data_IF_835446531960
#
_entry.id   IF_835446531960
#
_cell.length_a   1.000
_cell.length_b   1.000
_cell.length_c   1.000
_cell.angle_alpha   90.00
_cell.angle_beta   90.00
_cell.angle_gamma   90.00
#
_symmetry.space_group_name_H-M   'P 1'
#
loop_
_entity.id
_entity.type
_entity.pdbx_description
1 polymer ?
#
# COMPACT_ATOMS: atom_id res chain seq x y z
N UNK A 1 15.55 21.15 28.49
CA UNK A 1 15.67 20.37 26.69
C UNK A 1 14.06 20.86 26.36
N UNK A 2 14.21 21.37 24.83
CA UNK A 2 13.55 22.19 24.39
C UNK A 2 12.23 20.62 24.08
N UNK A 3 11.06 20.76 24.76
CA UNK A 3 9.90 19.54 24.14
C UNK A 3 9.69 19.86 22.93
N UNK A 4 9.35 21.23 22.72
CA UNK A 4 8.24 21.67 22.09
C UNK A 4 9.12 21.36 20.65
N UNK A 5 10.30 21.36 20.69
CA UNK A 5 11.45 21.79 19.15
C UNK A 5 10.99 19.92 18.75
N UNK A 6 10.97 19.31 19.73
CA UNK A 6 11.39 17.69 19.32
C UNK A 6 9.92 16.97 18.84
N UNK A 7 8.59 17.61 19.61
CA UNK A 7 7.28 17.34 18.98
C UNK A 7 7.04 17.83 17.60
N UNK A 8 7.45 19.31 17.20
CA UNK A 8 7.68 20.13 16.25
C UNK A 8 8.64 19.04 14.97
N UNK A 9 9.63 18.54 15.44
CA UNK A 9 9.97 17.66 14.44
C UNK A 9 9.81 16.48 14.22
N UNK A 10 9.28 15.61 15.21
CA UNK A 10 8.32 14.44 15.11
C UNK A 10 7.17 14.16 14.24
N UNK A 11 6.63 15.97 14.55
CA UNK A 11 5.47 16.10 13.57
C UNK A 11 5.82 16.44 11.95
N UNK A 12 6.92 17.00 12.18
CA UNK A 12 7.38 17.45 10.21
C UNK A 12 7.91 15.84 9.79
N UNK A 13 8.30 14.97 10.76
CA UNK A 13 9.04 13.73 10.26
C UNK A 13 7.32 12.98 9.85
N UNK A 14 6.61 12.83 10.92
CA UNK A 14 4.94 12.03 10.69
C UNK A 14 4.44 12.58 9.34
N UNK A 15 4.77 14.11 8.98
CA UNK A 15 3.66 14.93 7.52
C UNK A 15 4.98 14.55 6.25
N UNK A 16 6.26 14.35 6.58
CA UNK A 16 7.47 14.27 4.95
C UNK A 16 6.67 12.27 4.77
N UNK A 17 6.37 11.60 5.98
CA UNK A 17 6.02 10.51 5.80
C UNK A 17 4.44 10.23 4.71
N UNK A 18 3.66 11.33 5.60
CA UNK A 18 2.16 11.57 5.01
C UNK A 18 2.28 11.71 3.60
N UNK A 19 3.32 12.83 3.07
CA UNK A 19 3.57 12.74 1.56
C UNK A 19 4.06 11.99 0.94
N UNK A 20 4.91 11.20 1.07
CA UNK A 20 5.60 10.07 0.75
C UNK A 20 4.31 8.65 0.04
N UNK A 21 3.54 8.51 1.44
CA UNK A 21 2.49 7.55 1.04
C UNK A 21 1.42 8.23 -0.07
N UNK A 22 0.98 9.52 0.26
CA UNK A 22 0.67 10.45 -1.22
C UNK A 22 0.92 10.23 -2.24
N UNK A 23 2.37 10.53 -2.28
CA UNK A 23 2.82 10.61 -3.67
C UNK A 23 2.96 9.11 -4.01
N UNK A 24 3.18 8.15 -3.72
CA UNK A 24 3.19 6.66 -4.02
C UNK A 24 1.53 6.14 -4.70
N UNK A 25 0.56 6.58 -3.82
CA UNK A 25 -0.77 6.43 -4.33
C UNK A 25 -0.98 7.36 -5.35
N UNK A 26 -0.78 8.26 -5.63
CA UNK A 26 -0.84 8.72 -6.44
C UNK A 26 -0.06 8.50 -7.81
N UNK A 27 1.25 8.21 -7.87
CA UNK A 27 1.82 7.41 -8.94
C UNK A 27 1.39 6.37 -9.52
N UNK A 28 0.41 5.47 -8.40
CA UNK A 28 0.16 4.03 -8.77
C UNK A 28 -1.53 4.35 -8.41
N UNK A 29 -2.00 5.19 -8.89
CA UNK A 29 -3.29 5.92 -8.91
C UNK A 29 -3.82 4.96 -10.40
N UNK A 30 -3.10 4.75 -11.72
CA UNK A 30 -3.40 4.15 -12.67
C UNK A 30 -3.04 2.98 -13.23
N UNK A 31 -1.96 2.22 -11.81
CA UNK A 31 -1.98 1.05 -11.76
C UNK A 31 -3.13 -0.23 -11.82
N UNK A 32 -3.64 -0.98 -12.25
CA UNK A 32 -4.41 -2.06 -12.32
C UNK A 32 -4.32 -3.13 -10.90
N UNK A 33 -5.64 -3.31 -10.00
CA UNK A 33 -4.86 -3.80 -8.93
C UNK A 33 -4.35 -3.42 -7.20
N UNK A 34 -3.66 -1.98 -7.64
CA UNK A 34 -3.16 -1.13 -6.56
C UNK A 34 -4.12 -0.74 -5.55
N UNK A 35 -3.56 -1.21 -4.32
CA UNK A 35 -4.37 -1.30 -3.14
C UNK A 35 -3.39 0.49 -2.42
N UNK A 36 -4.45 1.12 -2.32
CA UNK A 36 -4.10 2.64 -1.72
C UNK A 36 -3.73 2.18 -0.24
N UNK A 37 -2.34 2.96 0.08
CA UNK A 37 -1.87 2.72 1.89
C UNK A 37 -2.35 4.48 2.67
N UNK A 38 -2.37 4.09 3.67
CA UNK A 38 -3.03 5.26 4.28
C UNK A 38 -1.73 5.56 5.64
N UNK A 39 -2.15 6.38 5.97
CA UNK A 39 -0.73 6.37 7.26
C UNK A 39 -1.82 6.77 8.44
N UNK A 40 -1.56 6.21 9.80
CA UNK A 40 -2.40 6.45 10.64
C UNK A 40 -0.92 6.38 11.99
N UNK A 41 -1.38 7.82 12.63
CA UNK A 41 -0.33 8.86 13.45
C UNK A 41 -1.22 8.60 14.95
N UNK A 42 -0.53 7.98 15.77
CA UNK A 42 -0.79 7.17 16.92
C UNK A 42 0.24 8.17 17.82
N UNK A 43 -0.70 9.01 18.92
CA UNK A 43 0.39 9.41 20.21
C UNK A 43 0.73 8.57 21.13
N UNK A 44 1.80 8.27 21.10
CA UNK A 44 2.79 7.31 22.26
C UNK A 44 3.22 8.16 23.12
N UNK A 45 3.36 7.71 24.40
CA UNK A 45 4.25 8.34 25.49
C UNK A 45 5.41 8.09 25.21
N UNK A 46 6.38 9.07 25.12
CA UNK A 46 7.54 9.20 25.18
C UNK A 46 8.65 9.30 26.21
N UNK A 47 8.06 10.10 27.29
CA UNK A 47 8.67 10.14 28.59
C UNK A 47 8.02 11.23 29.26
N UNK A 48 8.76 11.25 30.41
CA UNK A 48 8.45 12.52 31.79
C UNK A 48 8.79 13.60 31.48
N UNK A 49 8.28 14.59 31.75
CA UNK A 49 8.79 15.79 31.72
C UNK A 49 9.59 16.03 33.10
N UNK A 50 10.68 16.34 33.59
CA UNK A 50 11.01 16.95 34.75
C UNK A 50 10.18 18.65 35.30
N UNK A 51 9.11 18.37 35.98
CA UNK A 51 8.95 19.54 36.38
C UNK A 51 9.62 20.26 37.37
N UNK A 52 10.08 21.73 36.91
CA UNK A 52 11.03 22.31 37.78
C UNK A 52 10.21 22.26 39.47
N UNK A 53 11.05 22.38 40.12
CA UNK A 53 10.86 22.01 41.71
C UNK A 53 10.02 23.06 42.11
N UNK A 54 8.74 23.04 42.01
CA UNK A 54 7.49 23.27 42.35
C UNK A 54 6.85 22.28 43.32
N UNK A 55 7.13 21.66 44.48
CA UNK A 55 6.31 21.04 45.35
C UNK A 55 5.13 20.50 45.03
N UNK A 56 4.74 19.31 44.54
CA UNK A 56 3.30 18.70 43.88
C UNK A 56 2.45 18.57 42.98
N UNK A 57 3.69 18.91 41.79
CA UNK A 57 3.15 18.64 40.21
C UNK A 57 3.44 17.21 40.08
N UNK A 58 2.42 16.50 39.57
CA UNK A 58 2.39 15.48 38.86
C UNK A 58 3.88 15.62 37.61
N UNK A 59 4.33 14.64 37.70
CA UNK A 59 5.29 14.64 36.62
C UNK A 59 4.62 14.35 34.87
N UNK A 60 4.55 15.82 34.02
CA UNK A 60 3.96 16.24 32.88
C UNK A 60 4.70 15.00 31.88
N UNK A 61 3.84 14.10 31.24
CA UNK A 61 3.87 13.22 29.95
C UNK A 61 3.67 13.51 28.49
N UNK A 62 4.75 13.39 28.30
CA UNK A 62 4.84 14.34 26.73
C UNK A 62 4.76 12.69 26.02
N UNK A 63 3.88 13.39 24.56
CA UNK A 63 3.78 12.37 24.05
C UNK A 63 4.15 12.80 22.52
N UNK A 64 4.90 11.77 21.49
CA UNK A 64 5.19 12.00 20.50
C UNK A 64 4.34 11.32 19.06
N UNK A 65 4.13 11.80 17.72
CA UNK A 65 3.76 10.51 16.76
C UNK A 65 4.11 9.70 16.59
N UNK A 66 4.09 8.49 16.68
CA UNK A 66 4.07 7.32 15.58
C UNK A 66 3.63 7.14 14.88
N UNK A 67 4.20 6.97 13.51
CA UNK A 67 3.43 6.76 12.13
C UNK A 67 3.42 5.41 11.61
N UNK A 68 2.36 4.51 11.66
CA UNK A 68 2.24 3.29 10.85
C UNK A 68 1.08 3.30 9.50
N UNK A 69 1.86 2.72 8.51
CA UNK A 69 1.56 2.73 7.07
C UNK A 69 0.62 1.23 7.13
N UNK A 70 -1.08 1.56 6.61
CA UNK A 70 -1.93 0.35 6.48
C UNK A 70 -2.00 0.42 4.61
N UNK A 71 -2.35 -0.96 4.60
CA UNK A 71 -3.25 -0.80 3.11
C UNK A 71 -4.72 -1.25 3.18
N UNK A 72 -5.29 -0.13 2.63
CA UNK A 72 -6.76 -0.18 2.27
C UNK A 72 -6.82 -1.36 1.59
N UNK A 73 -7.53 -2.75 1.68
CA UNK A 73 -8.03 -3.76 0.84
C UNK A 73 -9.46 -3.51 0.38
N UNK A 74 -10.25 -2.03 0.45
CA UNK A 74 -11.23 -1.99 -0.44
C UNK A 74 -11.19 -2.15 -2.06
N UNK A 75 -12.14 -2.90 -2.34
CA UNK A 75 -11.88 -3.44 -3.97
C UNK A 75 -12.34 -1.76 -5.08
N UNK A 76 -11.59 -1.44 -5.82
CA UNK A 76 -11.43 -1.00 -6.78
C UNK A 76 -12.75 -1.10 -7.67
N UNK A 77 -13.03 0.27 -8.87
CA UNK A 77 -14.04 -0.67 -10.19
C UNK A 77 -13.16 -1.25 -10.99
N UNK A 78 -14.15 -1.97 -11.58
CA UNK A 78 -14.15 -2.91 -12.57
C UNK A 78 -13.78 -2.25 -14.00
N UNK A 79 -12.84 -2.19 -14.91
CA UNK A 79 -13.18 -1.91 -15.85
C UNK A 79 -13.16 -2.69 -17.06
N UNK A 80 -13.59 -2.02 -18.43
CA UNK A 80 -13.74 -3.50 -18.99
C UNK A 80 -12.58 -2.76 -20.51
N UNK A 81 -11.40 -4.05 -20.75
CA UNK A 81 -10.69 -3.57 -21.32
C UNK A 81 -10.77 -4.20 -23.19
N UNK A 82 -11.10 -5.17 -23.27
CA UNK A 82 -11.73 -6.50 -23.69
C UNK A 82 -10.47 -6.87 -24.05
N UNK A 83 -9.76 -6.96 -24.07
CA UNK A 83 -8.46 -8.28 -23.72
C UNK A 83 -9.23 -9.43 -23.03
N UNK A 84 -9.20 -10.54 -24.18
CA UNK A 84 -9.23 -12.14 -23.33
C UNK A 84 -8.20 -12.38 -22.59
N UNK A 85 -7.20 -12.09 -22.46
CA UNK A 85 -5.55 -12.01 -21.49
C UNK A 85 -6.14 -11.52 -19.87
N UNK A 86 -6.69 -10.48 -20.02
CA UNK A 86 -7.02 -9.65 -18.65
C UNK A 86 -8.47 -10.31 -17.71
N UNK A 87 -8.49 -10.35 -16.19
CA UNK A 87 -8.93 -11.17 -15.87
C UNK A 87 -9.20 -10.27 -14.33
N UNK A 88 -10.79 -9.89 -14.33
CA UNK A 88 -10.49 -9.35 -12.77
C UNK A 88 -11.77 -10.07 -11.65
N UNK A 89 -11.64 -10.21 -10.25
CA UNK A 89 -12.04 -10.63 -9.70
C UNK A 89 -13.37 -9.80 -8.90
N UNK A 90 -14.70 -10.23 -9.31
CA UNK A 90 -15.70 -9.87 -8.69
C UNK A 90 -15.72 -10.49 -7.08
N UNK A 91 -15.52 -9.28 -6.20
CA UNK A 91 -15.57 -10.07 -5.06
C UNK A 91 -14.48 -10.35 -3.74
N UNK A 92 -14.52 -11.45 -2.83
CA UNK A 92 -13.10 -11.48 -2.42
C UNK A 92 -12.18 -12.28 -2.64
N UNK A 93 -10.79 -12.48 -2.70
CA UNK A 93 -9.62 -13.08 -3.09
C UNK A 93 -8.85 -12.37 -3.95
N UNK A 94 -8.03 -12.94 -4.40
CA UNK A 94 -6.41 -12.55 -4.77
C UNK A 94 -5.94 -13.76 -6.09
N UNK A 95 -5.58 -13.57 -6.94
CA UNK A 95 -4.71 -14.27 -7.50
C UNK A 95 -3.37 -14.51 -7.04
N UNK A 96 -2.92 -15.85 -7.45
CA UNK A 96 -1.49 -16.56 -7.15
C UNK A 96 -0.55 -16.01 -8.04
N UNK A 97 0.54 -15.87 -7.84
CA UNK A 97 1.71 -15.45 -8.85
C UNK A 97 2.98 -16.18 -8.21
N UNK A 98 4.14 -16.38 -8.85
CA UNK A 98 5.10 -17.04 -8.14
C UNK A 98 6.48 -15.68 -8.35
N UNK A 99 7.03 -15.24 -7.53
CA UNK A 99 8.08 -14.36 -8.31
C UNK A 99 9.47 -14.94 -8.60
N UNK A 100 10.39 -14.06 -8.53
CA UNK A 100 11.66 -14.71 -9.54
C UNK A 100 12.28 -15.53 -8.54
N UNK A 101 12.14 -15.08 -7.33
CA UNK A 101 12.99 -15.78 -5.71
C UNK A 101 12.34 -17.35 -5.46
N UNK A 102 10.87 -17.57 -6.34
CA UNK A 102 10.64 -18.84 -5.75
C UNK A 102 9.40 -18.78 -4.80
N UNK A 103 9.21 -17.53 -4.24
CA UNK A 103 8.54 -17.23 -3.43
C UNK A 103 6.71 -17.31 -3.89
N UNK A 104 5.76 -17.69 -3.78
CA UNK A 104 4.44 -17.39 -3.91
C UNK A 104 3.97 -15.52 -3.33
N UNK A 105 3.47 -15.05 -4.26
CA UNK A 105 2.83 -13.81 -3.67
C UNK A 105 1.50 -13.62 -4.07
N UNK A 106 0.75 -12.56 -3.65
CA UNK A 106 -0.81 -12.59 -4.33
C UNK A 106 -1.28 -11.13 -4.82
N UNK A 107 -1.85 -10.88 -5.24
CA UNK A 107 -2.24 -9.82 -6.36
C UNK A 107 -3.95 -9.18 -7.10
N UNK A 108 -3.88 -8.48 -6.85
CA UNK A 108 -5.35 -7.74 -7.61
C UNK A 108 -5.39 -7.82 -9.23
N UNK A 109 -3.89 -7.89 -9.41
CA UNK A 109 -3.36 -7.57 -11.21
C UNK A 109 -3.95 -8.41 -11.85
N UNK A 110 -4.84 -8.17 -12.87
CA UNK A 110 -5.30 -9.04 -13.85
C UNK A 110 -4.74 -9.05 -14.89
N UNK A 111 -4.11 -7.73 -15.59
CA UNK A 111 -3.31 -7.66 -16.49
C UNK A 111 -2.32 -8.84 -17.19
N UNK A 112 -2.94 -9.86 -17.34
CA UNK A 112 -1.65 -11.29 -17.90
C UNK A 112 -1.37 -11.10 -19.75
N UNK A 113 -0.38 -11.98 -19.63
CA UNK A 113 0.63 -11.75 -20.80
C UNK A 113 0.99 -12.94 -21.27
N UNK A 114 1.03 -13.87 -22.18
CA UNK A 114 1.37 -15.02 -22.37
C UNK A 114 3.30 -14.73 -23.17
N UNK A 115 4.21 -15.28 -21.62
CA UNK A 115 5.75 -15.10 -21.54
C UNK A 115 6.06 -15.78 -22.71
N UNK A 116 7.56 -15.50 -23.51
CA UNK A 116 7.81 -16.69 -24.18
C UNK A 116 8.35 -17.97 -23.93
N UNK A 117 8.20 -18.11 -22.72
CA UNK A 117 8.38 -19.61 -22.47
C UNK A 117 6.92 -20.68 -22.76
N UNK A 118 5.85 -19.86 -22.57
CA UNK A 118 4.13 -20.25 -22.76
C UNK A 118 3.13 -20.26 -21.91
N UNK A 119 4.14 -19.43 -20.51
CA UNK A 119 3.99 -18.96 -19.04
C UNK A 119 2.43 -18.45 -19.01
N UNK A 120 1.35 -18.00 -18.63
CA UNK A 120 0.59 -16.96 -18.03
C UNK A 120 1.48 -16.21 -17.22
N UNK A 121 1.92 -15.32 -17.41
CA UNK A 121 2.26 -14.03 -16.93
C UNK A 121 1.51 -13.07 -16.50
N UNK A 122 2.41 -12.05 -15.36
CA UNK A 122 1.80 -10.42 -15.30
C UNK A 122 2.80 -9.52 -15.96
N UNK A 123 2.60 -8.77 -16.18
CA UNK A 123 2.93 -7.54 -16.84
C UNK A 123 4.60 -7.69 -16.66
N UNK A 124 4.65 -7.95 -15.30
CA UNK A 124 6.26 -8.09 -14.98
C UNK A 124 7.05 -9.15 -15.05
N UNK A 125 6.30 -10.11 -15.71
CA UNK A 125 7.18 -11.34 -15.75
C UNK A 125 7.02 -12.55 -15.02
N UNK A 126 6.34 -12.59 -13.72
CA UNK A 126 5.37 -13.21 -12.85
C UNK A 126 4.39 -13.99 -13.21
N UNK A 127 5.16 -15.39 -13.28
CA UNK A 127 4.89 -16.63 -13.55
C UNK A 127 2.56 -16.63 -12.62
N UNK A 128 1.59 -16.77 -13.45
CA UNK A 128 0.44 -17.29 -12.49
C UNK A 128 0.30 -18.55 -11.84
N UNK A 129 0.08 -18.43 -11.14
CA UNK A 129 -0.09 -19.90 -10.22
C UNK A 129 -1.57 -20.48 -10.24
N UNK A 130 -2.30 -21.49 -10.67
CA UNK A 130 -3.41 -22.23 -10.78
C UNK A 130 -3.45 -23.23 -10.13
N UNK A 131 -4.37 -23.67 -9.91
CA UNK A 131 -4.54 -25.13 -8.90
C UNK A 131 -3.50 -26.31 -9.08
N UNK A 132 -3.27 -26.35 -9.99
CA UNK A 132 -1.64 -28.11 -10.50
C UNK A 132 -0.75 -26.65 -10.65
N UNK A 133 -0.26 -25.78 -10.11
CA UNK A 133 1.05 -24.73 -10.49
C UNK A 133 1.00 -23.86 -11.52
N UNK A 134 2.21 -23.27 -12.35
CA UNK A 134 2.11 -21.98 -13.55
C UNK A 134 1.54 -22.57 -14.24
N UNK A 135 0.32 -21.80 -14.73
CA UNK A 135 -0.40 -22.35 -15.86
C UNK A 135 0.13 -22.52 -17.11
N UNK A 136 0.47 -22.89 -18.07
CA UNK A 136 1.13 -23.51 -19.34
C UNK A 136 0.15 -23.09 -20.35
N UNK A 137 0.70 -22.66 -21.16
CA UNK A 137 0.16 -21.82 -22.46
C UNK A 137 1.18 -22.32 -23.75
N UNK A 138 0.35 -22.64 -24.79
CA UNK A 138 1.07 -23.08 -26.18
C UNK A 138 1.20 -21.83 -26.96
N UNK A 139 2.78 -21.55 -27.21
CA UNK A 139 3.02 -20.00 -27.73
C UNK A 139 2.72 -19.88 -29.21
N UNK A 140 2.46 -21.18 -30.05
CA UNK A 140 2.54 -21.54 -30.96
C UNK A 140 1.56 -21.40 -31.54
N UNK A 141 0.03 -21.70 -30.54
CA UNK A 141 -1.03 -21.60 -31.20
C UNK A 141 -1.96 -20.07 -30.97
N UNK A 142 -2.26 -19.53 -32.37
CA UNK A 142 -3.06 -18.40 -32.17
C UNK A 142 -4.06 -18.49 -32.07
N UNK A 143 -4.59 -19.18 -31.40
CA UNK A 143 -6.05 -19.61 -30.91
C UNK A 143 -6.33 -18.72 -29.65
N UNK A 144 -7.77 -17.62 -29.69
CA UNK A 144 -7.99 -16.97 -28.28
C UNK A 144 -7.78 -17.73 -27.12
N UNK A 145 -7.24 -17.15 -26.09
CA UNK A 145 -7.39 -17.00 -24.38
C UNK A 145 -8.66 -17.16 -24.09
N UNK A 146 -9.45 -17.70 -23.48
CA UNK A 146 -10.39 -17.62 -22.90
C UNK A 146 -10.73 -17.86 -21.22
N UNK A 147 -10.62 -16.89 -20.13
CA UNK A 147 -11.11 -17.08 -18.74
C UNK A 147 -12.41 -17.42 -18.24
N UNK A 148 -12.78 -18.43 -17.62
CA UNK A 148 -14.09 -18.60 -17.42
C UNK A 148 -14.61 -17.79 -15.98
N UNK A 149 -15.57 -17.98 -15.71
CA UNK A 149 -16.15 -17.17 -14.42
C UNK A 149 -16.02 -18.16 -13.24
N UNK A 150 -15.56 -19.33 -13.64
CA UNK A 150 -15.19 -20.49 -12.51
C UNK A 150 -13.52 -20.40 -12.43
N UNK A 151 -12.60 -19.25 -13.29
CA UNK A 151 -11.00 -19.54 -13.09
C UNK A 151 -10.83 -20.58 -14.19
N UNK A 152 -11.36 -21.11 -14.91
CA UNK A 152 -10.83 -22.25 -16.14
C UNK A 152 -10.10 -21.64 -17.38
N UNK A 153 -9.05 -21.62 -17.42
CA UNK A 153 -8.57 -20.81 -18.41
C UNK A 153 -8.06 -21.48 -19.72
N UNK A 154 -8.61 -21.74 -20.66
CA UNK A 154 -9.01 -22.18 -22.24
C UNK A 154 -8.09 -21.37 -23.10
N UNK A 155 -7.59 -22.28 -24.19
CA UNK A 155 -6.64 -21.61 -25.13
C UNK A 155 -7.42 -22.57 -26.32
N UNK A 156 -7.99 -22.12 -27.38
CA UNK A 156 -8.53 -23.08 -28.46
C UNK A 156 -9.56 -24.31 -28.01
N UNK A 157 -10.46 -23.76 -26.94
CA UNK A 157 -11.23 -24.77 -26.46
C UNK A 157 -10.11 -25.65 -25.35
N UNK A 158 -9.61 -25.70 -25.41
CA UNK A 158 -9.09 -27.01 -24.77
C UNK A 158 -8.44 -25.97 -23.19
N UNK A 159 -8.80 -26.80 -22.15
CA UNK A 159 -8.39 -26.57 -20.52
C UNK A 159 -6.98 -26.83 -20.73
N UNK A 160 -6.39 -25.49 -20.32
CA UNK A 160 -4.82 -25.47 -19.79
C UNK A 160 -4.74 -25.05 -18.53
N UNK A 161 -5.15 -24.53 -17.74
CA UNK A 161 -5.28 -24.69 -16.07
C UNK A 161 -6.51 -24.07 -15.65
N UNK A 162 -6.41 -23.76 -13.99
CA UNK A 162 -7.10 -23.02 -13.26
C UNK A 162 -6.83 -22.41 -12.72
N UNK A 163 -7.14 -20.78 -12.58
CA UNK A 163 -6.61 -20.15 -11.46
C UNK A 163 -6.87 -20.18 -10.24
N UNK A 164 -5.91 -20.16 -9.74
CA UNK A 164 -5.92 -20.01 -7.84
C UNK A 164 -6.23 -18.93 -7.60
N UNK A 165 -7.94 -18.59 -6.73
CA UNK A 165 -7.98 -17.57 -6.00
C UNK A 165 -7.93 -18.00 -4.31
N UNK A 166 -7.23 -17.28 -3.48
CA UNK A 166 -7.19 -17.47 -1.77
C UNK A 166 -7.61 -15.86 -1.86
N UNK A 167 -8.72 -16.22 -0.81
CA UNK A 167 -8.48 -15.32 -0.11
C UNK A 167 -8.10 -15.33 1.73
N UNK A 168 -8.03 -14.44 2.75
CA UNK A 168 -7.52 -14.31 3.95
C UNK A 168 -8.48 -13.06 4.77
N UNK A 169 -8.71 -13.91 5.94
CA UNK A 169 -9.42 -13.43 6.98
C UNK A 169 -8.44 -12.45 7.41
N UNK A 170 -7.67 -11.73 7.41
CA UNK A 170 -6.92 -10.69 7.92
C UNK A 170 -6.45 -10.23 7.05
N UNK A 171 -6.83 -9.85 6.15
CA UNK A 171 -5.78 -9.01 4.87
C UNK A 171 -5.18 -8.15 4.83
N UNK A 172 -5.42 -7.84 6.05
CA UNK A 172 -3.85 -6.37 7.10
C UNK A 172 -3.50 -6.50 7.14
N UNK A 173 -2.96 -7.95 7.49
CA UNK A 173 -1.57 -8.43 7.84
C UNK A 173 -0.31 -8.69 6.80
N UNK A 174 -1.04 -8.79 5.53
CA UNK A 174 -0.15 -9.36 4.24
C UNK A 174 0.64 -7.86 3.97
N UNK A 175 1.75 -8.43 3.94
CA UNK A 175 2.97 -7.46 3.45
C UNK A 175 3.28 -7.21 1.81
N UNK A 176 2.92 -5.80 1.66
CA UNK A 176 3.09 -5.42 0.27
C UNK A 176 4.65 -5.46 -0.33
N UNK A 177 4.79 -5.79 -1.50
CA UNK A 177 6.08 -5.97 -2.11
C UNK A 177 5.91 -5.66 -3.69
N UNK A 178 6.74 -4.71 -3.83
CA UNK A 178 6.45 -4.19 -5.59
C UNK A 178 5.53 -4.24 -6.06
N UNK A 179 4.78 -3.28 -5.24
CA UNK A 179 3.17 -2.02 -5.35
C UNK A 179 2.63 -3.06 -5.48
N UNK A 180 2.01 -3.83 -6.58
CA UNK A 180 0.66 -4.53 -6.39
C UNK A 180 0.92 -6.13 -5.90
N UNK A 181 2.21 -6.33 -5.33
CA UNK A 181 2.05 -7.81 -4.86
C UNK A 181 1.77 -7.91 -3.32
N UNK A 182 1.48 -8.96 -2.72
CA UNK A 182 1.33 -9.00 -1.20
C UNK A 182 1.76 -10.17 -0.99
N UNK A 183 3.01 -10.68 0.25
CA UNK A 183 3.27 -11.82 0.53
C UNK A 183 2.59 -12.12 1.96
N UNK A 184 2.24 -13.53 1.61
CA UNK A 184 1.95 -13.84 3.19
C UNK A 184 2.86 -14.36 4.30
N UNK A 185 3.72 -13.78 4.83
CA UNK A 185 4.98 -13.82 5.67
C UNK A 185 4.45 -13.84 7.04
N UNK A 186 3.64 -13.54 7.71
CA UNK A 186 2.62 -13.53 8.98
C UNK A 186 2.33 -15.01 8.97
N UNK A 187 2.75 -15.45 10.19
CA UNK A 187 1.79 -16.74 10.82
C UNK A 187 0.96 -16.86 10.95
N UNK A 188 0.46 -15.79 11.42
CA UNK A 188 -1.46 -15.39 12.26
C UNK A 188 -1.98 -15.80 10.71
N UNK A 189 -1.87 -15.38 9.73
CA UNK A 189 -2.44 -15.05 8.51
C UNK A 189 -3.18 -16.40 8.56
N UNK A 190 -4.48 -16.65 8.77
CA UNK A 190 -5.54 -17.59 7.60
C UNK A 190 -5.61 -17.70 6.55
N UNK A 191 -5.71 -18.51 5.55
CA UNK A 191 -6.31 -18.40 4.53
C UNK A 191 -7.85 -18.99 4.59
N UNK A 192 -8.88 -18.54 3.86
CA UNK A 192 -10.22 -18.74 3.55
C UNK A 192 -10.45 -19.08 2.17
N UNK A 193 -11.27 -19.95 1.36
CA UNK A 193 -11.95 -19.75 0.39
C UNK A 193 -12.07 -18.56 -0.24
N UNK A 194 -12.00 -18.17 -1.40
CA UNK A 194 -12.28 -17.00 -2.05
C UNK A 194 -13.88 -17.24 -2.95
N UNK A 195 -14.38 -16.05 -2.44
CA UNK A 195 -15.72 -16.40 -2.86
C UNK A 195 -16.23 -15.56 -4.43
N UNK A 196 -14.95 -14.87 -5.03
CA UNK A 196 -14.73 -14.18 -5.95
C UNK A 196 -14.85 -14.73 -6.67
N UNK A 197 -15.92 -14.40 -8.12
CA UNK A 197 -15.93 -14.64 -9.50
C UNK A 197 -14.89 -13.80 -10.22
N UNK A 198 -14.41 -15.03 -11.25
CA UNK A 198 -13.34 -13.76 -12.16
C UNK A 198 -14.29 -13.36 -13.55
N UNK A 199 -14.13 -12.21 -13.39
CA UNK A 199 -14.41 -11.43 -14.78
C UNK A 199 -14.25 -11.41 -15.72
N UNK A 200 -13.72 -12.31 -17.06
CA UNK A 200 -12.73 -12.05 -18.22
C UNK A 200 -12.79 -10.68 -19.47
N UNK A 201 -11.75 -10.13 -19.11
CA UNK A 201 -11.66 -8.41 -20.34
C UNK A 201 -11.81 -7.56 -19.40
N UNK A 202 -11.81 -7.75 -18.32
CA UNK A 202 -11.94 -6.54 -17.20
C UNK A 202 -10.65 -6.80 -16.35
N UNK A 203 -10.37 -5.31 -15.67
CA UNK A 203 -9.13 -5.42 -14.91
C UNK A 203 -9.99 -4.42 -13.93
N UNK A 204 -9.44 -4.71 -12.50
CA UNK A 204 -9.40 -3.88 -11.36
C UNK A 204 -8.84 -2.64 -11.00
N UNK A 205 -9.41 -1.61 -11.51
CA UNK A 205 -8.68 -0.17 -11.14
C UNK A 205 -8.43 -0.43 -9.73
N UNK A 206 -7.09 1.07 -9.38
CA UNK A 206 -6.83 1.60 -7.79
C UNK A 206 -7.79 1.89 -7.80
N UNK A 207 -7.77 1.57 -6.17
CA UNK A 207 -8.78 2.09 -5.38
C UNK A 207 -8.07 3.73 -4.81
N UNK A 208 -6.99 4.01 -5.01
CA UNK A 208 -6.71 5.56 -4.94
C UNK A 208 -6.65 6.52 -6.37
N UNK A 209 -7.37 7.56 -6.14
CA UNK A 209 -7.88 8.18 -6.98
C UNK A 209 -6.63 9.45 -7.25
N UNK A 210 -6.28 9.42 -8.41
CA UNK A 210 -5.30 10.68 -8.43
C UNK A 210 -5.74 12.42 -8.22
N UNK A 211 -6.75 12.66 -8.23
CA UNK A 211 -7.66 13.69 -7.90
C UNK A 211 -7.77 13.79 -6.16
N UNK A 212 -8.04 12.76 -5.69
CA UNK A 212 -7.97 12.52 -3.94
C UNK A 212 -7.10 12.62 -3.53
N UNK A 213 -6.16 12.17 -4.27
CA UNK A 213 -4.66 12.62 -3.32
C UNK A 213 -3.44 13.74 -4.01
N UNK A 214 -4.26 14.55 -4.90
CA UNK A 214 -3.63 15.83 -5.15
C UNK A 214 -4.67 16.58 -4.02
N UNK A 215 -5.40 16.66 -3.45
CA UNK A 215 -6.32 17.31 -2.45
C UNK A 215 -5.92 17.11 -1.34
N UNK A 216 -5.37 15.81 -1.05
CA UNK A 216 -4.50 15.37 0.07
C UNK A 216 -3.08 15.87 0.16
N UNK A 217 -2.27 16.39 -0.98
CA UNK A 217 -0.98 16.89 -1.23
C UNK A 217 -1.06 17.58 -0.61
N UNK A 218 -1.98 18.89 -1.06
CA UNK A 218 -2.17 20.63 -0.83
C UNK A 218 -2.19 20.34 0.95
N UNK A 219 -2.98 19.54 1.13
CA UNK A 219 -3.55 19.99 2.62
C UNK A 219 -1.98 19.38 3.59
N UNK A 220 -1.34 18.11 3.12
CA UNK A 220 -0.51 18.02 3.40
C UNK A 220 1.02 19.01 3.57
N UNK A 221 1.07 19.62 2.27
CA UNK A 221 1.98 20.65 2.39
C UNK A 221 1.78 21.68 3.01
N UNK A 222 0.83 22.20 2.93
CA UNK A 222 0.23 23.52 3.97
C UNK A 222 0.42 23.08 5.41
N UNK A 223 0.27 21.41 5.59
CA UNK A 223 0.62 21.54 7.59
C UNK A 223 1.95 21.33 7.56
N UNK A 224 3.14 20.91 6.59
CA UNK A 224 4.55 21.21 6.28
C UNK A 224 4.99 22.32 6.95
N UNK A 225 4.57 23.27 5.37
CA UNK A 225 4.66 24.70 6.30
C UNK A 225 4.30 25.40 7.45
N UNK A 226 3.28 25.30 7.78
CA UNK A 226 2.92 25.68 9.45
C UNK A 226 3.71 24.83 10.34
N UNK A 227 4.18 23.55 10.26
CA UNK A 227 5.33 22.73 11.02
C UNK A 227 6.79 23.82 10.83
N UNK A 228 6.95 23.85 9.90
CA UNK A 228 8.20 24.38 9.88
C UNK A 228 8.16 26.16 10.19
N UNK A 229 7.07 26.85 10.08
CA UNK A 229 7.17 28.13 10.67
C UNK A 229 6.70 28.01 12.06
N UNK A 230 6.53 26.89 12.79
CA UNK A 230 6.92 26.72 14.44
C UNK A 230 8.14 26.39 14.77
N UNK A 231 9.05 25.75 13.98
CA UNK A 231 10.26 25.66 14.48
C UNK A 231 10.54 26.96 14.59
N UNK A 232 10.67 27.77 13.25
CA UNK A 232 11.27 29.36 12.93
C UNK A 232 11.10 30.00 13.95
N UNK A 233 9.74 30.19 14.46
CA UNK A 233 9.13 30.97 16.10
C UNK A 233 9.72 30.53 17.12
N UNK A 234 10.50 29.29 17.39
CA UNK A 234 11.43 28.30 18.34
C UNK A 234 12.28 28.83 18.01
N UNK A 235 13.07 28.86 16.99
CA UNK A 235 14.67 29.30 16.85
C UNK A 235 14.82 30.55 16.99
N UNK A 236 13.81 31.57 16.79
CA UNK A 236 13.67 32.98 17.37
C UNK A 236 13.56 33.16 18.42
N UNK A 237 12.56 32.74 19.09
CA UNK A 237 12.47 32.93 20.85
C UNK A 237 13.93 32.57 21.26
N UNK A 238 14.27 31.05 21.08
CA UNK A 238 15.81 30.60 21.79
C UNK A 238 16.60 31.44 21.30
N UNK A 239 17.18 32.53 20.15
CA UNK A 239 18.02 33.36 19.69
C UNK A 239 18.01 34.79 20.95
N UNK A 240 17.11 35.29 21.31
CA UNK A 240 16.32 36.39 22.07
C UNK A 240 16.67 36.40 23.11
N UNK A 241 16.15 34.74 23.63
CA UNK A 241 16.80 34.65 25.07
C UNK A 241 17.70 34.54 24.81
N UNK A 242 18.80 33.88 24.56
CA UNK A 242 20.14 33.88 24.23
C UNK A 242 20.82 35.24 24.31
N UNK A 243 20.16 35.93 23.65
CA UNK A 243 21.17 37.41 23.51
C UNK A 243 20.35 38.93 24.85
N UNK A 244 19.37 38.41 25.02
CA UNK A 244 18.91 39.10 26.39
C UNK A 244 19.83 38.57 27.89
N UNK A 245 20.21 37.39 27.75
CA UNK A 245 20.96 36.89 29.37
C UNK A 245 22.16 36.91 28.72
N UNK A 246 22.63 36.61 27.09
CA UNK A 246 24.18 37.26 26.91
C UNK A 246 24.59 38.76 26.95
N UNK A 247 23.58 40.09 27.30
CA UNK A 247 24.05 41.30 27.54
C UNK A 247 23.38 41.75 29.11
N UNK A 248 24.65 40.94 29.89
CA UNK A 248 24.15 42.01 31.14
C UNK A 248 24.34 43.22 31.38
N UNK A 249 23.78 44.64 31.41
CA UNK A 249 23.35 45.46 31.76
C UNK A 249 24.34 45.55 33.04
#
# INVERSE_FOLDING_TARGET
MNVSLYQAAAALKANSSWLDVITENMASSSVPGFRKQSLTTEAVQAGLMPTGSTSGSAPERFSLPKTSTSVCFKNGELDYTGDDKNAAIDGSGFFQVQLANGMTAVTRDGEFRVGSKGQLETKEGYAVVGSSGPIQLDPQNPAPLAISASGDVRQGGAIKGKLSLTDYENPELLTQTNGVYFLATNPALQTKPADGTIKNGFVESSNATALNEMANMMTAMRTFEANQHVIQIQDDRMSKVISELGNPT
#
